data_IF_498380637310
#
_entry.id   IF_498380637310
#
_cell.length_a   1.000
_cell.length_b   1.000
_cell.length_c   1.000
_cell.angle_alpha   90.00
_cell.angle_beta   90.00
_cell.angle_gamma   90.00
#
_symmetry.space_group_name_H-M   'P 1'
#
loop_
_entity.id
_entity.type
_entity.pdbx_description
1 polymer ?
#
# COMPACT_ATOMS: atom_id res chain seq x y z
N UNK A 1 -7.36 -14.62 16.40
CA UNK A 1 -6.23 -14.86 17.36
C UNK A 1 -5.39 -13.28 17.05
N UNK A 2 -5.67 -12.56 16.09
CA UNK A 2 -5.76 -10.85 16.02
C UNK A 2 -6.21 -10.65 17.05
N UNK A 3 -7.56 -10.18 17.06
CA UNK A 3 -8.43 -9.67 17.74
C UNK A 3 -7.50 -9.35 19.07
N UNK A 4 -7.24 -10.73 19.95
CA UNK A 4 -6.78 -10.43 21.03
C UNK A 4 -5.63 -9.79 21.46
N UNK A 5 -4.64 -9.91 19.83
CA UNK A 5 -3.16 -9.76 20.26
C UNK A 5 -3.37 -7.84 20.09
N UNK A 6 -4.28 -7.39 19.35
CA UNK A 6 -4.51 -6.09 19.02
C UNK A 6 -4.99 -5.58 20.67
N UNK A 7 -6.37 -6.32 21.33
CA UNK A 7 -6.23 -5.94 22.52
C UNK A 7 -5.50 -5.62 23.69
N UNK A 8 -4.72 -6.56 23.57
CA UNK A 8 -3.35 -6.59 24.22
C UNK A 8 -2.36 -5.59 23.79
N UNK A 9 -2.43 -5.35 23.00
CA UNK A 9 -0.91 -4.29 22.02
C UNK A 9 -1.78 -2.84 22.56
N UNK A 10 -2.94 -2.89 22.71
CA UNK A 10 -3.57 -1.32 23.23
C UNK A 10 -3.56 -1.29 24.59
N UNK A 11 -3.25 -2.50 24.98
CA UNK A 11 -3.38 -1.89 26.48
C UNK A 11 -1.98 -2.40 27.71
N UNK A 12 -1.17 -2.39 26.39
CA UNK A 12 0.18 -2.77 26.85
C UNK A 12 1.05 -1.69 26.88
N UNK A 13 1.08 -1.61 25.20
CA UNK A 13 1.59 -0.52 24.50
C UNK A 13 0.65 1.00 23.89
N UNK A 14 0.48 1.70 24.27
CA UNK A 14 -0.36 2.62 23.43
C UNK A 14 0.27 3.06 22.34
N UNK A 15 1.84 3.60 22.45
CA UNK A 15 2.17 3.89 21.43
C UNK A 15 2.62 2.94 20.20
N UNK A 16 3.11 2.32 20.18
CA UNK A 16 2.84 0.74 19.43
C UNK A 16 1.44 0.89 18.73
N UNK A 17 1.03 0.11 19.53
CA UNK A 17 -1.14 0.37 18.65
C UNK A 17 -1.25 1.47 17.58
N UNK A 18 -0.63 2.42 18.32
CA UNK A 18 -1.07 3.36 17.06
C UNK A 18 -0.22 3.70 15.83
N UNK A 19 1.19 3.54 15.91
CA UNK A 19 2.13 2.91 14.69
C UNK A 19 1.66 1.95 13.96
N UNK A 20 1.17 1.02 14.71
CA UNK A 20 0.32 -0.34 13.97
C UNK A 20 -0.92 0.06 13.26
N UNK A 21 -1.69 1.06 13.91
CA UNK A 21 -2.82 1.32 13.35
C UNK A 21 -2.75 1.92 12.25
N UNK A 22 -1.37 2.72 12.22
CA UNK A 22 -0.36 4.19 11.06
C UNK A 22 -0.42 3.00 9.66
N UNK A 23 0.04 2.12 10.03
CA UNK A 23 1.23 1.16 9.18
C UNK A 23 0.39 0.45 8.48
N UNK A 24 -0.71 0.10 9.60
CA UNK A 24 -1.85 -1.00 8.55
C UNK A 24 -3.32 -0.36 7.63
N UNK A 25 -3.17 1.59 8.28
CA UNK A 25 -3.86 2.08 7.35
C UNK A 25 -3.08 2.49 5.71
N UNK A 26 -1.65 2.96 6.01
CA UNK A 26 -0.65 3.25 5.27
C UNK A 26 -0.45 2.00 4.35
N UNK A 27 -0.55 0.80 4.43
CA UNK A 27 -0.46 -0.38 3.51
C UNK A 27 -1.84 -0.41 2.67
N UNK A 28 -2.77 -0.61 3.38
CA UNK A 28 -4.31 -0.56 2.82
C UNK A 28 -4.42 0.35 2.20
N UNK A 29 -4.12 2.00 1.79
CA UNK A 29 -4.00 3.08 1.35
C UNK A 29 -2.62 2.81 -0.16
N UNK A 30 -2.01 1.99 0.18
CA UNK A 30 -0.99 1.45 -1.27
C UNK A 30 -1.48 0.82 -1.57
N UNK A 31 -2.22 -0.42 -1.33
CA UNK A 31 -2.66 -1.36 -2.14
C UNK A 31 -4.06 -0.72 -3.00
N UNK A 32 -4.40 0.18 -2.28
CA UNK A 32 -6.06 0.59 -2.77
C UNK A 32 -5.57 1.66 -3.88
N UNK A 33 -4.77 2.32 -3.89
CA UNK A 33 -4.22 3.44 -4.55
C UNK A 33 -3.95 2.74 -5.66
N UNK A 34 -2.85 1.56 -5.76
CA UNK A 34 -2.47 0.84 -6.54
C UNK A 34 -3.07 0.50 -7.33
N UNK A 35 -4.16 -0.44 -6.61
CA UNK A 35 -5.00 -0.93 -7.88
C UNK A 35 -5.90 0.09 -9.51
N UNK A 36 -6.57 1.55 -8.40
CA UNK A 36 -6.73 2.60 -8.78
C UNK A 36 -6.01 3.33 -10.30
N UNK A 37 -4.84 3.22 -9.76
CA UNK A 37 -3.29 4.09 -10.58
C UNK A 37 -3.39 3.01 -11.17
N UNK A 38 -3.70 1.53 -11.40
CA UNK A 38 -3.44 0.37 -12.64
C UNK A 38 -4.55 0.46 -13.39
N UNK A 39 -5.29 0.95 -12.77
CA UNK A 39 -6.55 0.03 -13.47
C UNK A 39 -6.75 1.65 -14.49
N UNK A 40 -6.78 2.84 -14.13
CA UNK A 40 -6.85 3.75 -14.71
C UNK A 40 -5.85 3.60 -15.78
N UNK A 41 -4.39 3.89 -15.82
CA UNK A 41 -3.52 3.87 -17.07
C UNK A 41 -3.54 2.94 -17.67
N UNK A 42 -4.25 1.49 -17.54
CA UNK A 42 -4.19 0.96 -18.21
C UNK A 42 -5.29 0.94 -19.50
N UNK A 43 -6.53 1.11 -18.67
CA UNK A 43 -7.69 1.66 -20.04
C UNK A 43 -7.49 2.98 -20.66
N UNK A 44 -6.90 4.04 -19.86
CA UNK A 44 -5.95 5.04 -20.82
C UNK A 44 -5.40 4.56 -21.95
N UNK A 45 -3.91 3.94 -21.56
CA UNK A 45 -3.32 3.21 -22.53
C UNK A 45 -4.16 2.46 -23.83
N UNK A 46 -5.08 1.48 -23.52
CA UNK A 46 -5.39 0.79 -24.41
C UNK A 46 -6.85 2.04 -25.12
N UNK A 47 -7.20 2.58 -24.53
CA UNK A 47 -7.85 3.93 -25.22
C UNK A 47 -7.17 4.73 -26.48
N UNK A 48 -5.68 4.96 -25.96
CA UNK A 48 -4.69 5.69 -26.58
C UNK A 48 -4.59 4.97 -28.18
N UNK A 49 -3.71 3.62 -27.63
CA UNK A 49 -3.87 2.57 -28.97
C UNK A 49 -4.97 2.52 -29.92
N UNK A 50 -6.19 1.89 -29.36
CA UNK A 50 -7.28 2.29 -29.98
C UNK A 50 -7.61 3.42 -30.22
N UNK A 51 -7.16 4.25 -30.92
CA UNK A 51 -7.34 5.83 -31.23
C UNK A 51 -6.11 5.90 -32.28
N UNK A 52 -5.26 4.60 -32.55
CA UNK A 52 -4.05 5.15 -33.25
C UNK A 52 -3.09 5.54 -32.77
N UNK A 53 -3.29 6.38 -32.07
CA UNK A 53 -2.17 7.52 -31.01
C UNK A 53 -1.30 6.64 -30.69
N UNK A 54 0.28 6.80 -30.68
CA UNK A 54 1.03 6.02 -29.78
C UNK A 54 1.12 7.07 -28.53
N UNK A 55 1.66 5.54 -27.75
CA UNK A 55 1.41 6.16 -26.27
C UNK A 55 2.87 7.06 -25.58
N UNK A 56 2.72 8.67 -25.16
CA UNK A 56 3.13 9.54 -24.66
C UNK A 56 4.16 8.83 -23.73
N UNK A 57 5.85 8.82 -23.79
CA UNK A 57 6.99 8.75 -23.48
C UNK A 57 5.87 9.08 -21.56
N UNK A 58 5.88 9.97 -21.61
CA UNK A 58 5.66 10.80 -20.32
C UNK A 58 4.47 9.72 -19.45
N UNK A 59 3.84 9.49 -20.22
CA UNK A 59 2.38 8.09 -19.84
C UNK A 59 2.76 7.29 -18.91
N UNK A 60 3.79 6.86 -20.11
CA UNK A 60 4.67 5.94 -19.46
C UNK A 60 5.54 5.89 -18.06
N UNK A 61 6.46 6.95 -18.30
CA UNK A 61 7.54 7.45 -17.44
C UNK A 61 6.58 7.32 -15.86
N UNK A 62 5.28 8.54 -16.17
CA UNK A 62 4.37 8.68 -14.87
C UNK A 62 3.87 7.45 -13.95
N UNK A 63 3.29 6.28 -14.93
CA UNK A 63 2.33 5.33 -14.84
C UNK A 63 3.28 3.83 -14.03
N UNK A 64 5.01 4.21 -14.39
CA UNK A 64 5.48 3.58 -13.75
C UNK A 64 5.67 3.94 -12.10
N UNK A 65 6.33 5.26 -12.54
CA UNK A 65 6.69 6.18 -11.13
C UNK A 65 5.61 6.00 -9.86
N UNK A 66 4.46 6.12 -10.69
CA UNK A 66 3.33 5.84 -9.46
C UNK A 66 2.96 4.19 -9.14
N UNK A 67 3.29 3.96 -9.91
CA UNK A 67 3.11 1.88 -9.34
C UNK A 67 4.62 1.89 -8.55
N UNK A 68 5.81 2.17 -8.60
CA UNK A 68 6.46 2.06 -7.98
C UNK A 68 5.79 2.45 -6.23
N UNK A 69 5.80 4.07 -6.35
CA UNK A 69 5.66 4.59 -5.47
C UNK A 69 4.45 4.05 -4.11
N UNK A 70 3.09 3.40 -4.87
CA UNK A 70 2.35 2.68 -4.20
C UNK A 70 2.65 1.51 -3.79
N UNK A 71 3.15 0.59 -4.69
CA UNK A 71 3.69 -0.60 -4.03
C UNK A 71 5.02 -0.71 -2.87
N UNK A 72 5.62 0.61 -2.78
CA UNK A 72 6.77 0.96 -1.20
C UNK A 72 6.30 1.25 -0.71
N UNK A 73 5.16 1.88 -0.79
CA UNK A 73 3.91 2.37 0.13
C UNK A 73 3.39 1.29 0.99
N UNK A 74 3.02 0.39 0.02
CA UNK A 74 1.94 -1.06 0.87
C UNK A 74 3.28 -1.72 1.38
N UNK A 75 4.41 -2.21 0.75
CA UNK A 75 5.67 -2.91 1.43
C UNK A 75 5.90 -2.35 2.68
N UNK A 76 6.05 -1.36 2.84
CA UNK A 76 6.60 -0.46 3.77
C UNK A 76 5.76 -0.38 5.14
N UNK A 77 4.32 -0.16 4.99
CA UNK A 77 3.32 -0.32 5.38
C UNK A 77 3.06 -1.89 6.01
N UNK A 78 3.05 -2.77 5.26
CA UNK A 78 3.29 -4.40 5.58
C UNK A 78 4.41 -4.81 6.33
N UNK A 79 5.41 -4.54 6.16
CA UNK A 79 6.88 -4.51 7.07
C UNK A 79 6.50 -4.27 7.98
N UNK A 80 6.36 -2.84 8.71
CA UNK A 80 6.27 -2.09 9.49
C UNK A 80 5.00 -3.23 10.55
N UNK A 81 4.03 -3.49 9.96
CA UNK A 81 2.88 -4.20 10.31
C UNK A 81 3.20 -5.53 10.85
N UNK A 82 3.88 -6.21 9.63
CA UNK A 82 4.68 -7.70 10.50
C UNK A 82 5.55 -7.23 11.33
N UNK A 83 6.29 -6.75 11.67
CA UNK A 83 7.71 -6.46 12.43
C UNK A 83 6.88 -5.91 13.91
N UNK A 84 6.08 -5.52 14.15
CA UNK A 84 5.31 -5.13 15.12
C UNK A 84 4.11 -6.26 15.74
N UNK A 85 4.33 -6.94 15.06
CA UNK A 85 2.98 -8.64 15.55
C UNK A 85 4.22 -9.61 15.83
N UNK A 86 5.27 -9.48 15.23
CA UNK A 86 6.44 -9.90 15.88
C UNK A 86 7.09 -10.20 17.19
N UNK A 87 7.59 -8.93 17.16
CA UNK A 87 7.75 -7.79 18.64
C UNK A 87 6.16 -8.51 19.73
N UNK A 88 5.13 -8.51 19.54
CA UNK A 88 4.08 -8.39 20.39
C UNK A 88 3.87 -10.04 20.25
N UNK A 89 4.39 -11.06 19.35
CA UNK A 89 4.31 -12.50 19.79
C UNK A 89 4.99 -12.74 20.45
N UNK A 90 6.22 -12.57 21.17
CA UNK A 90 7.32 -12.70 21.88
C UNK A 90 7.77 -12.16 23.01
N UNK A 91 6.52 -11.06 23.61
CA UNK A 91 6.40 -10.51 24.58
C UNK A 91 4.93 -10.87 25.52
#
# INVERSE_FOLDING_TARGET
>A
MDAILIKKLKASMPLKYWVYRISEWVSRIGLTGFIYVFITYFFLGAFIQHSGDPIPDFFVDGSVKSIIILLSTFIIGSIVKGALFTELKKA
#
